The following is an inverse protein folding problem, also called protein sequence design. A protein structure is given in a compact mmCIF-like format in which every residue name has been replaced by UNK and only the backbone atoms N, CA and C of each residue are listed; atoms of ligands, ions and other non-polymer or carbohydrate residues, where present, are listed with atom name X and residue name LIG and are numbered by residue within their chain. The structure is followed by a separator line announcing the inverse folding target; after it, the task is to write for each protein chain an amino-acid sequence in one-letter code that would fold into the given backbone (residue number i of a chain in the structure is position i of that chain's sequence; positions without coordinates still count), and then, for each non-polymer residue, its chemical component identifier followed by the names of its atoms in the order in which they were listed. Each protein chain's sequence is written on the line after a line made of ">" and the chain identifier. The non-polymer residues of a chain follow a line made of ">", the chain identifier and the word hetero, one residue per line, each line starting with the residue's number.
data_IF_710881824618
#
_entry.id   IF_710881824618
#
_cell.length_a   1.000
_cell.length_b   1.000
_cell.length_c   1.000
_cell.angle_alpha   90.00
_cell.angle_beta   90.00
_cell.angle_gamma   90.00
#
_symmetry.space_group_name_H-M   'P 1'
#
loop_
_entity.id
_entity.type
_entity.pdbx_description
1 polymer ?
#
# COMPACT_ATOMS: atom_id res chain seq x y z
N UNK A 1 -39.63 48.06 1.14
CA UNK A 1 -38.63 47.33 2.11
C UNK A 1 -38.42 45.59 1.15
N UNK A 2 -37.53 45.45 0.59
CA UNK A 2 -36.80 44.03 -0.09
C UNK A 2 -36.26 43.66 1.25
N UNK A 3 -36.71 42.43 1.42
CA UNK A 3 -36.15 41.69 2.44
C UNK A 3 -34.65 40.67 1.48
N UNK A 4 -33.72 40.65 1.73
CA UNK A 4 -32.48 40.14 0.87
C UNK A 4 -32.77 38.94 1.84
N UNK A 5 -32.96 37.34 1.60
CA UNK A 5 -32.84 36.13 1.35
C UNK A 5 -31.32 36.03 1.87
N UNK A 6 -30.73 35.52 2.54
CA UNK A 6 -29.10 35.44 2.83
C UNK A 6 -29.24 33.88 2.27
N UNK A 7 -28.44 33.46 1.17
CA UNK A 7 -28.12 31.84 1.20
C UNK A 7 -27.32 31.53 2.43
N UNK A 8 -27.30 30.99 3.42
CA UNK A 8 -26.45 30.39 4.09
C UNK A 8 -26.12 29.13 3.06
N UNK A 9 -25.04 29.46 2.86
CA UNK A 9 -23.71 28.55 2.12
C UNK A 9 -23.40 27.53 3.50
N UNK A 10 -24.09 26.36 2.98
CA UNK A 10 -23.83 25.16 4.02
C UNK A 10 -22.21 24.89 3.54
N UNK A 11 -21.37 25.38 4.52
CA UNK A 11 -19.79 24.86 4.53
C UNK A 11 -19.98 22.98 4.62
N UNK A 12 -20.35 22.64 3.83
CA UNK A 12 -19.86 21.21 3.70
C UNK A 12 -18.60 20.58 4.26
N UNK A 13 -18.56 20.15 5.30
CA UNK A 13 -17.63 19.63 6.72
C UNK A 13 -17.30 18.38 5.26
N UNK A 14 -15.31 19.08 4.87
CA UNK A 14 -14.64 18.38 4.21
C UNK A 14 -14.58 16.81 5.04
N UNK A 15 -15.13 15.69 4.96
CA UNK A 15 -14.57 14.68 5.29
C UNK A 15 -13.50 13.91 4.97
N UNK A 16 -12.23 13.39 5.99
CA UNK A 16 -11.23 12.33 5.27
C UNK A 16 -11.65 11.36 4.96
N UNK A 17 -11.27 11.27 3.66
CA UNK A 17 -11.58 10.83 2.46
C UNK A 17 -10.20 9.52 2.69
N UNK A 18 -10.09 7.68 2.56
CA UNK A 18 -9.74 6.89 2.74
C UNK A 18 -9.33 6.29 1.37
N UNK A 19 -9.35 7.18 0.16
CA UNK A 19 -9.49 6.52 -0.91
C UNK A 19 -8.22 6.63 -1.99
N UNK A 20 -7.13 6.39 -1.09
CA UNK A 20 -5.52 5.81 -1.86
C UNK A 20 -5.72 5.13 -3.12
N UNK A 21 -4.78 4.78 -4.16
CA UNK A 21 -4.50 4.10 -5.52
C UNK A 21 -3.70 3.92 -5.43
N UNK A 22 -3.26 2.68 -5.71
CA UNK A 22 -1.71 2.12 -6.01
C UNK A 22 -1.64 1.41 -7.39
N UNK A 23 -1.03 2.03 -7.73
CA UNK A 23 0.05 1.77 -9.37
C UNK A 23 1.30 1.61 -9.76
N UNK A 24 1.39 -0.32 -9.77
CA UNK A 24 2.90 -0.68 -9.97
C UNK A 24 2.80 -0.84 -11.35
N UNK A 25 4.50 -0.29 -11.90
CA UNK A 25 4.84 -0.85 -13.48
C UNK A 25 6.15 -1.55 -12.97
N UNK A 26 6.38 -2.86 -13.92
CA UNK A 26 7.36 -3.40 -13.96
C UNK A 26 8.26 -2.92 -15.36
N UNK A 27 9.45 -3.15 -15.19
CA UNK A 27 10.45 -2.28 -16.35
C UNK A 27 10.16 -2.89 -18.08
N UNK A 28 9.67 -4.19 -17.85
CA UNK A 28 9.45 -4.48 -18.95
C UNK A 28 7.87 -4.26 -19.79
N UNK A 29 6.77 -3.69 -18.79
CA UNK A 29 5.44 -3.32 -18.69
C UNK A 29 5.88 -1.37 -19.30
N UNK A 30 6.84 -0.90 -18.89
CA UNK A 30 6.79 0.66 -19.05
C UNK A 30 8.02 0.98 -20.25
N UNK A 31 7.33 2.17 -20.31
CA UNK A 31 7.54 2.75 -22.12
C UNK A 31 9.37 2.70 -22.63
N UNK A 32 9.80 2.93 -21.58
CA UNK A 32 11.07 3.29 -21.12
C UNK A 32 12.04 2.42 -20.35
N UNK A 33 11.46 1.56 -20.14
CA UNK A 33 12.12 0.39 -19.05
C UNK A 33 12.30 1.39 -17.65
N UNK A 34 11.83 2.16 -17.03
CA UNK A 34 11.79 2.02 -15.64
C UNK A 34 10.86 1.60 -15.03
N UNK A 35 10.92 0.99 -13.36
CA UNK A 35 9.90 0.83 -12.49
C UNK A 35 9.26 1.82 -12.01
N UNK A 36 8.32 1.81 -11.55
CA UNK A 36 7.25 3.14 -11.61
C UNK A 36 6.18 2.70 -10.50
N UNK A 37 6.50 3.39 -9.06
CA UNK A 37 5.74 3.02 -8.02
C UNK A 37 4.63 4.37 -8.34
N UNK A 38 3.20 4.50 -8.14
CA UNK A 38 2.30 5.52 -8.34
C UNK A 38 1.59 5.32 -7.08
N UNK A 39 1.16 5.95 -6.37
CA UNK A 39 0.16 6.30 -5.42
C UNK A 39 -0.70 7.88 -5.00
N UNK A 40 -1.98 8.15 -5.34
CA UNK A 40 -3.05 8.84 -5.06
C UNK A 40 -2.65 8.85 -3.11
N UNK A 41 -2.14 9.84 -2.35
CA UNK A 41 -2.06 9.91 -1.64
C UNK A 41 -3.28 10.68 -1.12
N UNK A 42 -4.75 10.69 -0.45
CA UNK A 42 -5.99 10.64 -0.48
C UNK A 42 -6.02 10.77 1.22
N UNK A 43 -6.37 12.09 1.54
CA UNK A 43 -6.80 12.39 2.96
C UNK A 43 -7.73 13.80 3.11
N UNK A 44 -7.58 14.75 3.43
CA UNK A 44 -8.13 15.98 3.91
C UNK A 44 -7.91 16.70 2.85
N UNK A 45 -8.47 16.99 1.95
CA UNK A 45 -8.29 18.11 1.07
C UNK A 45 -7.69 19.40 1.39
N UNK A 46 -7.46 20.03 2.54
CA UNK A 46 -6.63 21.00 3.34
C UNK A 46 -5.52 20.52 4.14
N UNK A 47 -5.33 19.17 3.74
CA UNK A 47 -3.84 18.37 4.67
C UNK A 47 -2.49 19.05 3.82
N UNK A 48 -2.21 19.77 3.97
CA UNK A 48 -0.61 20.45 3.39
C UNK A 48 0.52 19.20 3.90
N UNK A 49 1.41 19.06 2.73
CA UNK A 49 2.38 18.46 2.49
C UNK A 49 3.39 19.16 2.46
N UNK A 50 4.74 18.65 3.53
CA UNK A 50 5.64 19.37 3.53
C UNK A 50 7.22 18.22 2.59
N UNK A 51 7.18 18.71 1.58
CA UNK A 51 8.72 17.94 1.35
C UNK A 51 9.68 17.87 1.83
N UNK A 52 10.39 16.84 2.37
CA UNK A 52 11.38 16.98 2.99
C UNK A 52 12.82 16.31 2.41
N UNK A 53 14.06 17.10 2.91
CA UNK A 53 15.08 15.99 2.72
C UNK A 53 15.89 16.12 4.21
N UNK A 54 15.69 14.37 4.62
CA UNK A 54 16.55 14.26 5.90
C UNK A 54 18.09 14.36 5.48
N UNK A 55 19.01 14.79 6.20
CA UNK A 55 19.85 14.50 6.33
C UNK A 55 20.32 13.15 6.60
N UNK A 56 22.14 13.34 6.08
CA UNK A 56 22.74 11.91 6.93
C UNK A 56 22.71 11.79 8.31
N UNK A 57 22.65 10.74 9.13
CA UNK A 57 22.98 11.22 10.69
C UNK A 57 23.41 10.04 11.19
N UNK A 58 24.71 10.23 12.02
CA UNK A 58 25.42 8.38 12.31
C UNK A 58 25.89 9.02 14.29
N UNK A 59 25.99 7.68 14.85
CA UNK A 59 25.71 7.49 16.29
C UNK A 59 24.80 7.68 16.06
N UNK A 60 23.36 7.90 15.75
CA UNK A 60 22.25 8.31 16.48
C UNK A 60 21.90 7.10 17.78
N UNK A 61 21.04 7.64 18.88
CA UNK A 61 20.77 6.01 19.76
C UNK A 61 19.64 6.94 20.12
N UNK A 62 18.91 5.52 20.88
CA UNK A 62 17.72 5.96 20.95
C UNK A 62 16.50 5.23 20.26
N UNK A 63 15.53 6.05 20.24
CA UNK A 63 14.19 5.05 19.94
C UNK A 63 13.42 6.42 18.88
N UNK A 64 12.71 6.13 17.77
CA UNK A 64 11.80 6.40 16.60
C UNK A 64 10.86 6.48 18.11
N UNK A 65 9.82 7.44 17.64
CA UNK A 65 8.85 7.29 18.66
C UNK A 65 7.61 7.84 17.43
N UNK A 66 6.34 7.18 17.56
CA UNK A 66 5.36 7.48 15.98
C UNK A 66 4.57 8.85 16.91
N UNK A 67 4.27 9.42 16.19
CA UNK A 67 2.98 10.39 16.32
C UNK A 67 1.68 10.12 16.78
N UNK A 68 1.18 8.73 16.20
CA UNK A 68 -0.18 8.82 16.18
C UNK A 68 -0.45 7.40 17.45
N UNK A 69 0.47 6.72 17.60
CA UNK A 69 0.56 5.54 18.94
C UNK A 69 1.56 5.16 19.26
N UNK A 70 1.91 4.66 20.30
CA UNK A 70 2.65 4.60 21.12
C UNK A 70 3.65 3.21 20.68
N UNK A 71 3.80 3.30 19.03
CA UNK A 71 5.04 2.56 18.46
C UNK A 71 6.30 3.26 18.91
N UNK A 72 7.66 2.18 19.03
CA UNK A 72 8.50 2.78 18.93
C UNK A 72 9.80 1.92 18.35
N UNK A 73 10.72 2.42 17.66
CA UNK A 73 11.70 1.30 17.11
C UNK A 73 12.98 1.78 17.05
N UNK A 74 14.28 1.10 17.32
CA UNK A 74 15.77 2.00 17.60
C UNK A 74 15.87 2.75 16.53
N UNK A 75 16.58 4.05 16.98
CA UNK A 75 17.29 4.25 15.88
C UNK A 75 18.07 3.23 14.95
N UNK A 76 19.04 3.86 14.14
CA UNK A 76 20.34 2.98 13.48
C UNK A 76 21.35 3.54 13.75
N UNK A 77 22.34 3.43 14.30
CA UNK A 77 23.47 3.75 14.45
C UNK A 77 24.02 5.01 13.09
N UNK A 78 23.77 4.62 12.01
CA UNK A 78 24.12 5.41 10.84
C UNK A 78 22.11 5.55 10.14
N UNK A 79 22.02 6.40 9.82
CA UNK A 79 20.93 7.07 8.37
C UNK A 79 21.46 7.48 7.76
N UNK A 80 20.90 6.73 6.36
CA UNK A 80 20.81 7.35 4.91
C UNK A 80 20.04 8.79 4.87
N UNK A 81 20.58 9.66 4.13
CA UNK A 81 20.22 11.06 3.37
C UNK A 81 18.73 9.98 2.85
N UNK A 82 17.67 10.69 3.15
CA UNK A 82 16.26 10.21 2.17
C UNK A 82 15.08 11.62 2.00
N UNK A 83 14.25 11.46 1.04
CA UNK A 83 13.27 12.14 1.03
C UNK A 83 12.14 11.80 1.71
N UNK A 84 10.83 12.61 2.26
CA UNK A 84 9.88 12.09 2.56
C UNK A 84 8.61 13.26 2.27
N UNK A 85 7.52 13.26 1.96
CA UNK A 85 6.32 13.90 2.38
C UNK A 85 5.26 14.02 3.36
N UNK A 86 5.89 14.77 4.37
CA UNK A 86 5.35 14.66 5.33
C UNK A 86 3.81 15.14 5.49
N UNK A 87 3.03 15.21 5.85
CA UNK A 87 2.16 15.86 6.94
C UNK A 87 2.60 17.21 7.31
N UNK A 88 1.66 18.06 7.35
CA UNK A 88 2.00 19.64 7.58
C UNK A 88 2.30 19.75 9.13
N UNK A 89 1.08 19.13 10.02
CA UNK A 89 1.18 18.77 11.63
C UNK A 89 2.22 17.90 12.14
N UNK A 90 2.94 17.47 11.45
CA UNK A 90 4.02 15.75 12.12
C UNK A 90 5.61 16.70 12.77
N UNK A 91 5.47 17.96 12.49
CA UNK A 91 7.18 18.46 12.42
C UNK A 91 8.23 17.63 11.49
N UNK A 92 7.14 17.30 10.28
CA UNK A 92 8.22 16.68 9.74
C UNK A 92 8.57 15.24 9.91
N UNK A 93 8.66 14.93 10.93
CA UNK A 93 9.07 13.32 11.71
C UNK A 93 7.86 12.27 11.49
N UNK A 94 6.67 12.57 10.80
CA UNK A 94 5.74 11.28 10.56
C UNK A 94 5.47 11.23 9.50
N UNK A 95 4.35 10.31 8.76
CA UNK A 95 3.62 10.42 7.54
C UNK A 95 4.61 10.30 6.51
N UNK A 96 5.65 10.22 6.65
CA UNK A 96 6.33 10.47 5.52
C UNK A 96 6.19 10.28 3.93
N UNK A 97 5.25 9.43 3.93
CA UNK A 97 3.66 8.82 2.51
C UNK A 97 5.07 8.10 1.34
N UNK A 98 5.92 9.38 1.15
CA UNK A 98 6.32 8.65 -0.41
C UNK A 98 8.17 9.52 -0.16
N UNK A 99 9.14 8.67 -0.90
CA UNK A 99 10.55 9.30 -0.92
C UNK A 99 11.28 8.08 -1.66
N UNK A 100 12.85 8.59 -1.42
CA UNK A 100 14.33 7.70 -2.02
C UNK A 100 15.44 7.84 -0.90
N UNK A 101 15.65 7.31 -0.71
CA UNK A 101 16.81 7.27 0.11
C UNK A 101 18.68 7.82 -0.73
N UNK A 102 19.64 7.70 -0.23
CA UNK A 102 20.95 8.11 -0.69
C UNK A 102 21.29 6.34 -1.66
N UNK A 103 21.06 5.10 -1.30
CA UNK A 103 20.87 3.84 -2.06
C UNK A 103 20.49 3.88 -3.21
N UNK A 104 19.53 4.86 -3.83
CA UNK A 104 18.65 4.81 -4.51
C UNK A 104 17.59 3.48 -4.33
N UNK A 105 16.98 3.27 -3.51
CA UNK A 105 15.90 2.63 -2.88
C UNK A 105 15.07 3.52 -2.61
N UNK A 106 13.99 3.39 -3.39
CA UNK A 106 12.01 4.25 -3.02
C UNK A 106 10.94 3.00 -2.26
N UNK A 107 10.33 4.11 -1.86
CA UNK A 107 8.56 3.34 -0.92
C UNK A 107 7.95 4.40 -1.14
N UNK A 108 6.78 3.58 -1.17
CA UNK A 108 5.67 4.31 -1.09
C UNK A 108 4.52 3.85 0.37
N UNK A 109 4.29 4.16 1.02
CA UNK A 109 3.90 3.70 2.14
C UNK A 109 2.59 4.50 2.62
N UNK A 110 0.90 4.42 3.13
CA UNK A 110 0.53 3.34 2.63
C UNK A 110 -0.45 3.54 1.52
N UNK A 111 -0.44 2.10 1.04
CA UNK A 111 -2.35 1.81 0.50
C UNK A 111 -2.97 1.32 1.81
N UNK A 112 -4.18 1.92 2.29
CA UNK A 112 -4.98 1.68 3.72
C UNK A 112 -5.79 0.01 3.22
N UNK A 113 -5.06 -0.84 3.87
CA UNK A 113 -6.16 -2.48 2.93
C UNK A 113 -7.09 -2.86 4.46
N UNK A 114 -8.15 -3.78 4.17
CA UNK A 114 -8.82 -4.26 5.29
C UNK A 114 -8.36 -5.67 5.40
N UNK A 115 -8.53 -5.91 6.44
CA UNK A 115 -7.88 -7.94 6.76
C UNK A 115 -9.70 -8.20 7.46
N UNK A 116 -9.62 -9.60 7.29
CA UNK A 116 -10.89 -10.17 7.13
C UNK A 116 -11.14 -10.34 8.44
N UNK A 117 -12.28 -10.61 9.38
CA UNK A 117 -12.69 -10.60 10.77
C UNK A 117 -12.48 -11.69 10.85
N UNK A 118 -12.20 -12.97 10.07
CA UNK A 118 -11.77 -13.87 11.05
C UNK A 118 -9.76 -13.90 11.67
N UNK A 119 -9.71 -13.46 10.45
CA UNK A 119 -8.20 -13.82 10.72
C UNK A 119 -7.67 -12.61 11.66
N UNK A 120 -8.46 -11.11 12.24
CA UNK A 120 -8.36 -10.59 13.32
C UNK A 120 -8.88 -10.51 14.15
N UNK A 121 -9.88 -12.16 14.38
CA UNK A 121 -10.46 -12.51 15.68
C UNK A 121 -9.21 -13.48 16.29
N UNK A 122 -8.43 -14.07 15.18
CA UNK A 122 -7.21 -15.02 15.86
C UNK A 122 -6.08 -14.51 16.08
N UNK A 123 -5.72 -13.36 15.32
CA UNK A 123 -4.54 -12.06 15.56
C UNK A 123 -4.79 -10.90 15.03
N UNK A 124 -5.20 -9.99 16.05
CA UNK A 124 -5.88 -8.96 15.79
C UNK A 124 -4.83 -7.71 15.78
N UNK A 125 -5.21 -6.46 15.40
CA UNK A 125 -3.86 -5.55 15.27
C UNK A 125 -3.70 -4.89 16.18
N UNK A 126 -2.15 -4.81 16.76
CA UNK A 126 -1.45 -4.33 18.08
C UNK A 126 -1.72 -2.79 18.21
N UNK A 127 -3.02 -2.30 17.69
CA UNK A 127 -3.35 -0.56 17.76
C UNK A 127 -2.59 0.18 18.56
N UNK A 128 -1.72 0.28 19.47
CA UNK A 128 -1.48 0.65 20.50
C UNK A 128 0.05 1.25 20.73
N UNK A 129 1.11 -0.06 19.84
CA UNK A 129 1.78 -0.15 19.82
C UNK A 129 2.77 -0.59 18.62
N UNK A 130 2.07 -0.79 17.64
CA UNK A 130 1.77 -1.67 16.03
C UNK A 130 2.32 -0.80 15.27
N UNK A 131 3.05 -0.89 14.42
CA UNK A 131 3.80 -0.56 13.49
C UNK A 131 2.25 0.50 12.58
N UNK A 132 2.51 1.25 12.11
CA UNK A 132 1.38 1.81 11.16
C UNK A 132 2.05 2.81 10.38
N UNK A 133 1.44 3.38 9.06
CA UNK A 133 1.71 4.16 8.26
C UNK A 133 2.46 5.69 8.41
N UNK A 134 1.89 6.03 9.91
CA UNK A 134 2.42 7.12 10.38
C UNK A 134 4.01 7.03 10.40
N UNK A 135 4.75 5.52 11.06
CA UNK A 135 6.37 5.56 10.73
C UNK A 135 6.97 4.95 9.90
N UNK A 136 6.56 3.85 8.99
CA UNK A 136 7.00 2.75 7.87
C UNK A 136 8.00 3.58 7.42
N UNK A 137 7.66 4.71 6.72
CA UNK A 137 8.52 5.43 5.85
C UNK A 137 9.82 5.61 6.88
N UNK A 138 10.00 6.19 8.29
CA UNK A 138 11.28 7.18 8.69
C UNK A 138 11.99 5.97 9.26
N UNK A 139 10.78 4.83 9.40
CA UNK A 139 11.57 3.68 10.05
C UNK A 139 12.63 2.54 8.96
N UNK A 140 12.31 2.85 7.91
CA UNK A 140 12.38 1.79 6.88
C UNK A 140 13.15 2.20 6.01
N UNK A 141 13.35 3.31 5.19
CA UNK A 141 13.46 4.26 4.27
C UNK A 141 15.57 4.52 4.71
N UNK A 142 15.51 5.15 5.89
CA UNK A 142 16.85 5.05 6.08
C UNK A 142 17.90 4.43 6.33
N UNK A 143 17.28 3.18 6.38
CA UNK A 143 18.51 1.66 6.58
C UNK A 143 18.34 1.07 5.04
N UNK A 144 17.08 0.90 4.28
CA UNK A 144 16.75 -0.10 3.35
C UNK A 144 18.19 0.12 1.91
N UNK A 145 19.02 -0.99 1.47
CA UNK A 145 19.87 -1.12 0.62
C UNK A 145 19.00 -1.60 -0.53
N UNK A 146 18.12 -2.11 -0.27
CA UNK A 146 17.23 -2.55 -1.95
C UNK A 146 15.82 -2.78 -1.50
N UNK A 147 15.03 -2.75 -2.34
CA UNK A 147 13.63 -2.63 -2.37
C UNK A 147 13.06 -4.14 -1.68
N UNK A 148 13.85 -5.26 -1.79
CA UNK A 148 13.53 -6.48 -1.54
C UNK A 148 14.09 -6.90 0.55
N UNK A 149 15.36 -5.79 0.50
CA UNK A 149 15.71 -5.30 2.12
C UNK A 149 14.59 -4.61 3.10
N UNK A 150 13.93 -3.42 2.18
CA UNK A 150 12.82 -2.73 3.03
C UNK A 150 11.75 -3.47 3.34
N UNK A 151 11.12 -4.23 1.84
CA UNK A 151 9.75 -4.92 2.49
C UNK A 151 10.30 -6.07 3.63
N UNK A 152 11.71 -6.92 3.82
CA UNK A 152 12.08 -7.76 4.45
C UNK A 152 12.08 -7.44 6.08
N UNK A 153 12.37 -5.59 6.20
CA UNK A 153 12.70 -4.83 7.30
C UNK A 153 11.43 -4.62 7.88
N UNK A 154 10.18 -4.36 6.93
CA UNK A 154 8.79 -3.86 7.07
C UNK A 154 8.38 -5.53 7.79
N UNK A 155 8.69 -6.39 7.18
CA UNK A 155 8.01 -7.65 7.60
C UNK A 155 8.47 -8.02 8.76
N UNK A 156 9.79 -8.24 9.21
CA UNK A 156 10.23 -8.33 10.47
C UNK A 156 10.03 -7.45 11.70
N UNK A 157 9.41 -6.04 11.62
CA UNK A 157 8.77 -5.28 12.01
C UNK A 157 7.43 -5.42 12.60
N UNK A 158 6.90 -6.66 11.36
CA UNK A 158 5.30 -6.67 11.85
C UNK A 158 5.33 -7.91 12.99
N UNK A 159 6.20 -8.93 12.34
CA UNK A 159 6.42 -10.08 13.63
C UNK A 159 6.91 -9.79 14.79
N UNK A 160 7.67 -8.84 15.04
CA UNK A 160 8.10 -8.27 16.49
C UNK A 160 7.04 -7.45 17.18
N UNK A 161 6.80 -6.80 16.56
CA UNK A 161 5.37 -5.24 17.09
C UNK A 161 4.65 -5.48 16.73
N UNK A 162 3.93 -6.33 15.72
CA UNK A 162 2.50 -6.29 14.54
C UNK A 162 2.38 -5.10 14.05
N UNK A 163 1.40 -5.38 13.57
CA UNK A 163 0.46 -3.91 12.30
C UNK A 163 -0.16 -3.75 13.26
N UNK A 164 -0.45 -2.03 13.27
CA UNK A 164 -1.34 -1.19 14.04
C UNK A 164 -2.79 -1.24 13.24
N UNK A 165 -2.55 -1.64 12.20
CA UNK A 165 -3.81 -1.43 11.05
C UNK A 165 -3.10 -1.94 10.05
N UNK A 166 -4.33 -1.98 8.89
CA UNK A 166 -4.01 -3.01 7.84
C UNK A 166 -3.42 -1.68 6.52
N UNK A 167 -2.68 -2.63 5.90
CA UNK A 167 -1.28 -1.71 4.86
C UNK A 167 -0.79 -2.87 3.65
N UNK A 168 -1.12 -2.08 2.46
CA UNK A 168 0.08 -2.31 1.33
C UNK A 168 1.06 -1.02 1.61
N UNK A 169 1.85 -1.72 1.25
CA UNK A 169 3.21 -0.85 1.11
C UNK A 169 4.36 -1.43 0.06
N UNK A 170 4.78 -0.40 -0.98
CA UNK A 170 5.46 -1.09 -2.44
C UNK A 170 6.79 -0.12 -2.09
N UNK A 171 7.83 -0.96 -2.15
CA UNK A 171 9.59 -0.69 -2.23
C UNK A 171 9.92 -0.75 -3.60
N UNK A 172 11.10 -0.21 -4.23
CA UNK A 172 11.32 0.09 -5.25
C UNK A 172 12.87 0.51 -5.27
N UNK A 173 13.64 -0.63 -6.31
CA UNK A 173 15.07 -0.19 -6.87
C UNK A 173 15.26 -0.26 -7.91
N UNK A 174 16.54 -0.15 -8.32
CA UNK A 174 17.36 -0.38 -9.70
C UNK A 174 16.90 -1.64 -10.50
N UNK A 175 16.21 -2.77 -9.74
CA UNK A 175 16.15 -4.15 -9.83
C UNK A 175 14.81 -4.48 -10.30
N UNK A 176 14.09 -4.32 -8.84
CA UNK A 176 12.78 -4.80 -8.94
C UNK A 176 11.74 -4.41 -7.51
N UNK A 177 10.40 -4.32 -8.02
CA UNK A 177 9.39 -3.73 -7.05
C UNK A 177 8.63 -4.63 -6.23
N UNK A 178 8.77 -4.36 -5.12
CA UNK A 178 7.84 -5.34 -4.16
C UNK A 178 6.79 -4.78 -3.56
N UNK A 179 6.21 -5.42 -3.26
CA UNK A 179 4.42 -5.40 -2.75
C UNK A 179 4.34 -6.55 -1.90
N UNK A 180 4.10 -5.47 0.04
CA UNK A 180 3.75 -6.44 0.80
C UNK A 180 2.04 -5.68 1.31
N UNK A 181 1.59 -6.91 1.79
CA UNK A 181 0.55 -6.48 2.20
C UNK A 181 0.27 -7.46 3.72
N UNK A 182 -0.20 -6.38 4.53
CA UNK A 182 -0.48 -7.27 6.30
C UNK A 182 -1.64 -8.18 6.35
N UNK A 183 -1.88 -9.59 6.77
CA UNK A 183 -2.39 -10.42 6.79
C UNK A 183 -3.50 -10.56 8.23
N UNK A 184 -2.98 -9.99 9.18
CA UNK A 184 -3.45 -9.52 10.14
C UNK A 184 -2.66 -8.88 10.94
N UNK A 185 -2.86 -8.96 12.49
CA UNK A 185 -1.66 -8.44 13.46
C UNK A 185 0.08 -8.93 13.31
N UNK A 186 0.00 -9.72 12.93
CA UNK A 186 1.47 -10.48 13.08
C UNK A 186 1.64 -11.18 11.44
N UNK A 187 0.50 -11.55 10.76
CA UNK A 187 0.73 -12.04 9.23
C UNK A 187 1.22 -11.31 7.77
N UNK A 188 1.99 -11.25 7.02
CA UNK A 188 2.34 -10.48 5.97
C UNK A 188 2.99 -11.48 5.14
N UNK A 189 3.04 -11.21 3.83
CA UNK A 189 3.10 -11.50 2.28
C UNK A 189 3.27 -10.09 1.66
N UNK A 190 4.70 -10.44 1.14
CA UNK A 190 5.90 -9.67 0.35
C UNK A 190 5.53 -10.06 -1.01
N UNK A 191 5.72 -9.78 -2.48
CA UNK A 191 5.53 -10.12 -3.81
C UNK A 191 6.29 -9.47 -4.32
N UNK A 192 7.61 -9.71 -5.19
CA UNK A 192 8.08 -9.33 -6.36
C UNK A 192 7.05 -8.93 -7.90
N UNK A 193 6.70 -7.51 -7.73
CA UNK A 193 6.28 -7.02 -9.00
C UNK A 193 6.65 -8.43 -10.20
N UNK A 194 6.56 -9.03 -10.90
CA UNK A 194 6.78 -9.74 -12.58
C UNK A 194 7.07 -8.45 -13.43
N UNK A 195 8.25 -8.40 -14.15
CA UNK A 195 9.12 -7.54 -14.48
C UNK A 195 8.02 -6.77 -15.99
N UNK A 196 6.88 -7.83 -16.22
CA UNK A 196 6.09 -7.91 -17.60
C UNK A 196 4.90 -7.04 -17.14
N UNK A 197 4.80 -7.08 -16.28
CA UNK A 197 3.18 -6.76 -15.66
C UNK A 197 3.52 -5.50 -14.96
N UNK A 198 2.00 -4.84 -14.66
CA UNK A 198 1.28 -3.52 -13.90
C UNK A 198 0.46 -4.53 -12.73
N UNK A 199 0.43 -4.04 -11.40
CA UNK A 199 -0.52 -4.00 -10.07
C UNK A 199 -1.11 -3.11 -9.76
N UNK A 200 -2.49 -3.14 -9.84
CA UNK A 200 -3.51 -1.85 -9.43
C UNK A 200 -3.95 -2.01 -7.99
N UNK A 201 -3.88 -1.35 -6.91
CA UNK A 201 -4.40 -1.45 -5.92
C UNK A 201 -5.38 -0.58 -5.58
N UNK A 202 -6.34 -0.68 -4.91
CA UNK A 202 -7.39 0.36 -3.81
C UNK A 202 -6.99 -0.07 -2.72
N UNK A 203 -8.25 0.77 -1.73
CA UNK A 203 -8.09 0.19 -0.32
C UNK A 203 -8.88 -1.46 0.10
N UNK A 204 -7.97 -2.16 -0.82
CA UNK A 204 -8.20 -3.74 -0.33
C UNK A 204 -7.57 -4.20 -0.72
N UNK A 205 -7.17 -5.67 0.04
CA UNK A 205 -5.94 -6.48 -0.37
C UNK A 205 -6.11 -7.17 -1.34
N UNK A 206 -5.20 -7.59 -1.97
CA UNK A 206 -4.99 -7.93 -3.21
C UNK A 206 -4.30 -9.56 -3.99
N UNK A 207 -3.07 -9.25 -3.18
CA UNK A 207 -2.32 -10.46 -3.24
C UNK A 207 -2.86 -11.93 -2.99
N UNK A 208 -2.42 -12.67 -3.54
CA UNK A 208 -2.98 -14.41 -3.32
C UNK A 208 -2.30 -15.52 -3.53
N UNK A 209 -1.52 -15.96 -4.47
CA UNK A 209 -0.71 -16.59 -4.48
C UNK A 209 0.39 -16.90 -4.04
N UNK A 210 0.58 -17.91 -3.59
CA UNK A 210 2.20 -17.81 -2.65
C UNK A 210 2.19 -19.26 -2.73
N UNK A 211 4.36 -19.13 -3.10
CA UNK A 211 5.12 -20.10 -2.83
C UNK A 211 5.89 -20.23 -2.15
N UNK A 212 6.21 -20.77 -0.94
CA UNK A 212 6.70 -20.70 -0.33
C UNK A 212 8.27 -21.36 -0.57
N UNK A 213 8.35 -21.99 -1.26
CA UNK A 213 9.79 -22.55 -2.53
C UNK A 213 10.56 -21.41 -2.78
N UNK A 214 9.82 -20.47 -3.29
CA UNK A 214 9.97 -19.49 -4.36
C UNK A 214 10.70 -17.79 -3.74
N UNK A 215 11.40 -17.94 -3.16
CA UNK A 215 12.19 -16.99 -2.37
C UNK A 215 12.61 -15.97 -3.26
N UNK A 216 12.51 -15.91 -4.80
CA UNK A 216 13.20 -15.21 -5.95
C UNK A 216 11.95 -14.01 -5.51
N UNK A 217 10.84 -14.56 -5.73
CA UNK A 217 9.34 -13.85 -5.62
C UNK A 217 8.71 -13.71 -4.90
N UNK A 218 8.58 -14.26 -3.50
CA UNK A 218 8.13 -14.09 -2.54
C UNK A 218 8.62 -14.03 -0.90
N UNK A 219 8.32 -13.63 -0.16
CA UNK A 219 8.99 -13.21 0.97
C UNK A 219 7.70 -12.88 2.09
N UNK A 220 7.47 -13.82 3.24
CA UNK A 220 6.05 -13.86 4.11
C UNK A 220 6.43 -14.37 5.78
N UNK A 221 5.47 -13.37 6.29
CA UNK A 221 5.66 -14.33 7.83
C UNK A 221 5.75 -16.14 7.76
N UNK A 222 7.16 -16.37 8.49
CA UNK A 222 7.63 -17.73 8.66
C UNK A 222 5.89 -18.88 8.86
N UNK A 223 4.83 -17.98 9.75
CA UNK A 223 3.33 -18.63 10.13
C UNK A 223 2.59 -18.74 9.27
N UNK A 224 2.75 -17.66 7.84
CA UNK A 224 1.52 -17.68 7.21
C UNK A 224 0.70 -18.74 6.91
N UNK A 225 1.50 -19.70 6.43
CA UNK A 225 0.34 -21.03 5.85
C UNK A 225 0.09 -22.07 6.87
N UNK A 226 1.16 -22.30 8.06
CA UNK A 226 0.39 -23.17 9.31
C UNK A 226 -0.48 -22.40 10.27
N UNK A 227 -0.26 -21.02 10.39
CA UNK A 227 -1.24 -19.87 11.25
C UNK A 227 -2.81 -20.35 10.46
N UNK A 228 -2.64 -20.25 9.20
CA UNK A 228 -3.90 -19.93 8.71
C UNK A 228 -4.77 -21.50 8.74
N UNK A 229 -4.01 -22.17 8.93
CA UNK A 229 -4.98 -24.15 8.95
C UNK A 229 -5.01 -23.85 10.02
N UNK A 230 -4.17 -23.86 11.08
CA UNK A 230 -4.37 -23.64 12.91
C UNK A 230 -5.68 -23.07 13.08
N UNK A 231 -5.81 -22.19 12.31
CA UNK A 231 -7.01 -21.27 13.09
C UNK A 231 -8.19 -21.54 11.83
N UNK A 232 -8.47 -22.13 11.10
CA UNK A 232 -8.83 -22.65 10.23
C UNK A 232 -9.78 -21.40 8.98
N UNK A 233 -8.72 -20.77 8.47
CA UNK A 233 -8.45 -19.67 7.55
C UNK A 233 -8.04 -20.27 6.27
N UNK A 234 -7.65 -21.03 6.24
CA UNK A 234 -7.25 -22.24 5.33
C UNK A 234 -7.49 -23.56 5.47
N UNK A 235 -8.28 -24.15 4.44
CA UNK A 235 -8.41 -26.12 4.38
C UNK A 235 -7.56 -26.75 3.21
N UNK A 236 -6.40 -27.33 3.84
CA UNK A 236 -5.63 -27.79 2.35
C UNK A 236 -5.94 -28.76 1.75
N UNK A 237 -7.33 -29.08 1.83
CA UNK A 237 -8.00 -30.24 1.57
C UNK A 237 -9.36 -29.23 0.32
N UNK A 238 -9.39 -28.03 0.69
CA UNK A 238 -10.34 -27.24 -0.75
C UNK A 238 -9.16 -26.53 -1.77
N UNK A 239 -8.00 -26.93 -1.83
CA UNK A 239 -7.28 -26.27 -3.29
C UNK A 239 -5.83 -25.54 -2.31
N UNK A 240 -4.85 -24.97 -3.11
CA UNK A 240 -4.18 -24.15 -3.13
C UNK A 240 -4.27 -23.19 -1.76
N UNK A 241 -3.29 -22.73 -0.97
CA UNK A 241 -3.40 -21.31 -0.04
C UNK A 241 -3.59 -19.80 -1.01
N UNK A 242 -4.70 -19.27 -0.70
CA UNK A 242 -4.81 -18.05 -1.32
C UNK A 242 -4.94 -16.98 -0.33
N UNK A 243 -3.88 -16.10 -0.02
CA UNK A 243 -3.37 -15.36 1.18
C UNK A 243 -4.72 -14.53 0.90
N UNK A 244 -5.36 -13.56 -0.05
CA UNK A 244 -6.79 -13.24 0.05
C UNK A 244 -7.66 -13.63 0.84
N UNK A 245 -7.91 -15.02 0.28
CA UNK A 245 -9.08 -15.52 0.84
C UNK A 245 -9.32 -16.11 2.86
N UNK A 246 -7.65 -15.99 2.48
CA UNK A 246 -7.44 -16.40 4.19
C UNK A 246 -7.58 -15.27 4.97
N UNK A 247 -7.20 -14.13 4.80
CA UNK A 247 -6.65 -12.95 5.39
C UNK A 247 -7.16 -11.40 5.07
N UNK A 248 -7.99 -11.59 3.91
CA UNK A 248 -8.39 -10.00 2.94
C UNK A 248 -9.71 -9.94 3.43
N UNK A 249 -10.23 -8.66 3.58
CA UNK A 249 -11.77 -8.73 3.77
C UNK A 249 -12.02 -8.16 2.12
N UNK A 250 -13.87 -9.33 2.05
CA UNK A 250 -14.47 -8.83 1.05
C UNK A 250 -15.49 -8.22 1.55
N UNK A 251 -16.33 -7.28 1.24
CA UNK A 251 -17.50 -6.35 1.46
C UNK A 251 -18.41 -5.41 0.44
N UNK A 252 -19.31 -5.57 0.79
CA UNK A 252 -20.57 -4.67 0.03
C UNK A 252 -20.03 -3.44 -0.56
N UNK A 253 -18.84 -2.46 0.42
CA UNK A 253 -18.99 -1.32 0.18
C UNK A 253 -17.70 -1.61 -1.03
N UNK A 254 -16.65 -2.94 -1.21
CA UNK A 254 -16.08 -3.02 -2.16
C UNK A 254 -16.48 -2.76 -3.54
N UNK A 255 -17.76 -3.37 -3.48
CA UNK A 255 -18.70 -2.99 -5.44
C UNK A 255 -18.59 -1.68 -5.95
N UNK A 256 -18.46 -0.86 -4.93
CA UNK A 256 -18.83 1.20 -4.52
C UNK A 256 -17.47 1.64 -4.77
N UNK A 257 -16.34 0.88 -3.90
CA UNK A 257 -15.82 2.44 -3.66
C UNK A 257 -14.31 1.49 -4.12
N UNK A 258 -14.08 -0.17 -3.66
CA UNK A 258 -12.91 -0.74 -4.18
C UNK A 258 -12.53 -0.84 -5.61
N UNK A 259 -13.84 -1.75 -6.18
CA UNK A 259 -13.52 -2.57 -7.60
C UNK A 259 -13.99 -2.04 -8.87
N UNK A 260 -14.71 -0.87 -8.55
CA UNK A 260 -14.79 0.23 -9.45
C UNK A 260 -13.37 0.49 -9.82
N UNK A 261 -12.72 1.42 -9.11
CA UNK A 261 -11.02 1.94 -9.33
C UNK A 261 -10.60 1.26 -10.01
N UNK A 262 -10.26 -0.15 -9.54
CA UNK A 262 -9.31 -0.89 -10.16
C UNK A 262 -9.61 -1.73 -11.39
N UNK A 263 -11.39 -1.94 -11.46
CA UNK A 263 -11.20 -2.32 -12.47
C UNK A 263 -11.43 -1.21 -13.95
N UNK A 264 -11.60 0.24 -13.63
CA UNK A 264 -11.36 0.95 -14.72
C UNK A 264 -10.12 0.93 -15.14
N UNK A 265 -9.07 1.21 -14.17
CA UNK A 265 -7.72 1.20 -14.83
C UNK A 265 -7.64 -0.03 -15.28
N UNK A 266 -7.71 -1.35 -14.61
CA UNK A 266 -7.47 -2.33 -15.67
C UNK A 266 -7.63 -2.64 -17.19
N UNK A 267 -9.39 -1.84 -16.88
CA UNK A 267 -9.65 -1.83 -18.40
C UNK A 267 -9.20 -0.68 -19.68
N UNK A 268 -8.86 0.56 -18.72
CA UNK A 268 -7.67 1.47 -19.50
C UNK A 268 -6.40 0.53 -20.68
N UNK A 269 -6.04 -0.53 -19.57
CA UNK A 269 -4.69 -0.56 -20.31
C UNK A 269 -4.92 -2.31 -20.49
N UNK A 270 -5.63 -2.78 -20.53
CA UNK A 270 -6.71 -3.74 -20.81
C UNK A 270 -8.48 -4.31 -21.42
N UNK A 271 -8.40 -3.51 -22.40
CA UNK A 271 -9.72 -3.14 -22.95
C UNK A 271 -10.68 -3.97 -23.20
N UNK A 272 -10.03 -5.73 -23.67
CA UNK A 272 -10.20 -6.52 -24.05
C UNK A 272 -10.65 -7.83 -22.57
N UNK A 273 -10.19 -7.59 -20.95
CA UNK A 273 -11.03 -8.63 -20.13
C UNK A 273 -12.00 -8.26 -20.06
N UNK A 274 -12.16 -9.63 -19.82
CA UNK A 274 -14.04 -10.27 -19.28
C UNK A 274 -13.92 -10.15 -18.23
N UNK A 275 -14.06 -8.88 -17.33
CA UNK A 275 -14.23 -9.10 -15.87
C UNK A 275 -15.51 -7.93 -15.52
N UNK A 276 -16.61 -8.51 -14.63
CA UNK A 276 -17.24 -7.25 -14.35
C UNK A 276 -17.03 -6.70 -12.80
N UNK A 277 -17.17 -5.30 -12.80
CA UNK A 277 -17.18 -4.61 -11.45
C UNK A 277 -17.72 -5.17 -10.53
N UNK A 278 -18.79 -6.10 -10.21
CA UNK A 278 -19.22 -6.98 -9.39
C UNK A 278 -18.67 -8.03 -8.74
N UNK A 279 -17.81 -8.50 -9.41
CA UNK A 279 -16.63 -9.81 -9.03
C UNK A 279 -15.57 -9.20 -8.91
N UNK A 280 -15.44 -8.34 -8.31
CA UNK A 280 -13.60 -8.17 -8.08
C UNK A 280 -12.82 -8.80 -7.32
N UNK A 281 -13.49 -10.05 -7.01
CA UNK A 281 -12.88 -10.82 -6.31
C UNK A 281 -11.86 -11.69 -7.04
N UNK A 282 -12.42 -11.69 -8.77
CA UNK A 282 -11.99 -12.66 -9.61
C UNK A 282 -10.56 -11.39 -10.53
N UNK A 283 -10.83 -10.59 -10.21
CA UNK A 283 -9.98 -9.43 -11.09
C UNK A 283 -7.98 -10.43 -10.88
N UNK A 284 -7.39 -9.95 -11.53
CA UNK A 284 -6.22 -10.64 -12.02
C UNK A 284 -5.18 -10.14 -10.87
N UNK A 285 -4.36 -10.12 -10.37
CA UNK A 285 -3.76 -9.07 -9.10
C UNK A 285 -2.64 -8.85 -10.42
N UNK A 286 -1.68 -9.25 -11.12
CA UNK A 286 -0.82 -8.92 -12.10
C UNK A 286 -1.35 -8.68 -13.30
N UNK A 287 -1.18 -7.99 -14.16
CA UNK A 287 -1.54 -8.00 -15.71
C UNK A 287 -0.84 -7.41 -16.59
N UNK A 288 -0.66 -8.29 -17.58
CA UNK A 288 0.47 -7.78 -18.88
C UNK A 288 -0.58 -6.35 -19.54
N UNK A 289 0.27 -5.54 -19.86
CA UNK A 289 -0.46 -4.14 -20.09
C UNK A 289 -0.03 -4.54 -21.82
N UNK A 290 -1.69 -4.14 -22.73
CA UNK A 290 -1.70 -3.98 -24.49
C UNK A 290 -0.61 -3.25 -25.11
N UNK A 291 -0.18 -2.23 -24.37
CA UNK A 291 0.67 -1.65 -24.67
C UNK A 291 1.63 -0.90 -23.59
N UNK A 292 2.87 -0.38 -23.76
CA UNK A 292 3.75 -0.23 -22.47
C UNK A 292 3.18 0.95 -22.17
N UNK A 293 3.60 1.26 -20.78
CA UNK A 293 2.65 2.42 -20.27
C UNK A 293 3.73 3.19 -19.71
N UNK A 294 3.60 4.91 -20.38
CA UNK A 294 4.45 5.85 -19.68
C UNK A 294 4.16 6.40 -18.41
N UNK A 295 5.16 7.40 -17.75
CA UNK A 295 4.83 8.23 -16.41
C UNK A 295 3.49 8.96 -17.04
N UNK A 296 3.16 9.53 -17.73
CA UNK A 296 1.82 10.49 -18.18
C UNK A 296 1.01 9.32 -18.18
N UNK A 297 1.10 8.14 -18.77
CA UNK A 297 -0.46 7.41 -18.78
C UNK A 297 -0.58 6.55 -17.29
N UNK A 298 0.17 6.36 -16.47
CA UNK A 298 0.28 6.16 -15.44
C UNK A 298 -0.42 7.32 -14.47
N UNK A 299 -0.23 8.38 -14.62
CA UNK A 299 -0.48 10.11 -14.00
C UNK A 299 -1.96 10.38 -14.70
N UNK A 300 -2.39 9.78 -15.66
CA UNK A 300 -3.39 9.80 -16.30
C UNK A 300 -4.78 8.69 -15.87
N UNK A 301 -4.32 7.63 -15.29
CA UNK A 301 -4.96 6.55 -14.95
C UNK A 301 -5.10 7.03 -13.32
N UNK A 302 -4.09 7.29 -12.81
CA UNK A 302 -4.45 8.18 -11.27
C UNK A 302 -5.36 9.08 -11.30
N UNK A 303 -5.58 10.10 -11.92
CA UNK A 303 -6.51 10.84 -12.43
C UNK A 303 -8.13 10.64 -13.38
N UNK A 304 -7.61 9.47 -13.22
CA UNK A 304 -9.28 9.18 -13.46
C UNK A 304 -10.45 9.02 -12.74
N UNK A 305 -11.83 9.42 -12.92
CA UNK A 305 -12.88 9.83 -11.96
C UNK A 305 -14.02 9.33 -12.88
N UNK A 306 -13.86 8.31 -13.56
CA UNK A 306 -14.67 7.91 -14.49
C UNK A 306 -15.21 8.96 -15.68
N UNK A 307 -14.55 9.80 -16.07
CA UNK A 307 -14.64 10.57 -17.35
C UNK A 307 -15.42 9.92 -18.31
N UNK A 308 -16.07 10.45 -19.00
CA UNK A 308 -17.41 10.01 -20.15
C UNK A 308 -18.25 8.82 -19.54
N UNK A 309 -18.46 8.53 -18.53
CA UNK A 309 -19.53 7.48 -17.68
C UNK A 309 -20.46 8.64 -17.00
N UNK A 310 -21.60 7.73 -16.73
CA UNK A 310 -22.59 8.48 -16.12
C UNK A 310 -22.24 8.40 -14.60
N UNK A 311 -21.46 7.59 -13.78
CA UNK A 311 -20.74 8.18 -12.54
C UNK A 311 -19.33 8.71 -12.77
N UNK A 312 -19.17 10.15 -13.95
CA UNK A 312 -18.44 11.33 -13.98
C UNK A 312 -18.79 12.41 -13.25
N UNK A 313 -18.12 12.76 -11.77
CA UNK A 313 -18.95 13.60 -10.66
C UNK A 313 -19.25 15.31 -11.08
#
# INVERSE_FOLDING_TARGET
>A
MKKYLAFAVTLLGMGKVIACTTLLVGNQASADGSFIIARNEDGSANNAKHKVIHPVAFHQQGEYKAHRNNFSWPLPETAMRYTAIHDFDTNDNAMGEAGFNSAGVGMSATETIYNGRAALAADPYVTKTGITEDAIESVILPVAQSARQGAKLLGDIIEQKGAGEGFGVAFIDSKEIWYLETGSGHQWLAVRLPADSYFVSANQGRLRHYDPNDNANYMASPTLVSFAKKQGLYDPARGEFDFHQAYSQDNKNDTTYNYPRVWTLQHQFNPHLDTVVSEGETFPVFLRPISKLSVAAVQNALLNHYQGTDHDP
#
